data_IF_337293242363
#
_entry.id   IF_337293242363
#
_cell.length_a   1.000
_cell.length_b   1.000
_cell.length_c   1.000
_cell.angle_alpha   90.00
_cell.angle_beta   90.00
_cell.angle_gamma   90.00
#
_symmetry.space_group_name_H-M   'P 1'
#
loop_
_entity.id
_entity.type
_entity.pdbx_description
1 polymer ?
#
# COMPACT_ATOMS: atom_id res chain seq x y z
N UNK A 1 -30.27 4.38 -0.13
CA UNK A 1 -31.34 3.36 -1.52
C UNK A 1 -30.36 4.27 -2.57
N UNK A 2 -29.71 3.51 -2.60
CA UNK A 2 -28.97 3.77 -4.23
C UNK A 2 -29.21 2.27 -5.57
N UNK A 3 -30.59 1.73 -5.17
CA UNK A 3 -30.13 0.37 -5.82
C UNK A 3 -31.07 0.37 -6.63
N UNK A 4 -30.08 0.53 -8.10
CA UNK A 4 -30.54 -0.09 -9.67
C UNK A 4 -30.08 1.13 -10.37
N UNK A 5 -28.58 1.45 -10.15
CA UNK A 5 -28.34 2.34 -11.50
C UNK A 5 -28.22 0.92 -12.01
N UNK A 6 -28.98 0.87 -13.38
CA UNK A 6 -28.54 0.01 -14.68
C UNK A 6 -27.62 0.61 -15.78
N UNK A 7 -26.00 0.08 -15.32
CA UNK A 7 -25.21 0.83 -16.60
C UNK A 7 -25.53 -0.21 -17.59
N UNK A 8 -25.85 0.19 -18.74
CA UNK A 8 -25.54 -0.66 -20.13
C UNK A 8 -24.30 -0.92 -20.33
N UNK A 9 -24.22 -2.03 -20.28
CA UNK A 9 -23.12 -2.77 -20.49
C UNK A 9 -23.47 -3.64 -21.78
N UNK A 10 -23.42 -3.46 -23.03
CA UNK A 10 -23.56 -3.94 -24.17
C UNK A 10 -22.14 -4.79 -24.18
N UNK A 11 -22.21 -6.05 -24.79
CA UNK A 11 -20.94 -6.76 -24.78
C UNK A 11 -20.07 -6.62 -25.91
N UNK A 12 -20.56 -5.40 -26.60
CA UNK A 12 -19.75 -4.73 -27.48
C UNK A 12 -19.14 -3.92 -26.44
N UNK A 13 -19.43 -3.46 -25.60
CA UNK A 13 -18.07 -2.78 -25.37
C UNK A 13 -17.17 -3.32 -24.02
N UNK A 14 -17.04 -4.53 -24.30
CA UNK A 14 -16.08 -5.43 -23.81
C UNK A 14 -15.29 -5.00 -24.83
N UNK A 15 -14.35 -4.16 -25.73
CA UNK A 15 -13.25 -4.42 -26.44
C UNK A 15 -12.16 -4.80 -25.81
N UNK A 16 -11.19 -6.41 -26.26
CA UNK A 16 -10.17 -6.46 -26.02
C UNK A 16 -9.28 -5.57 -25.58
N UNK A 17 -8.65 -5.28 -24.20
CA UNK A 17 -8.49 -3.81 -24.19
C UNK A 17 -6.91 -3.79 -24.87
N UNK A 18 -6.84 -2.65 -25.75
CA UNK A 18 -5.47 -2.28 -26.55
C UNK A 18 -3.76 -3.00 -25.25
N UNK A 19 -3.54 -3.24 -25.99
CA UNK A 19 -2.34 -3.30 -25.19
C UNK A 19 -1.25 -2.00 -25.22
N UNK A 20 -2.16 -0.97 -25.59
CA UNK A 20 -1.05 0.47 -25.58
C UNK A 20 -1.60 0.46 -23.76
N UNK A 21 -1.16 1.47 -22.67
CA UNK A 21 -1.26 1.82 -21.47
C UNK A 21 -2.08 3.25 -21.93
N UNK A 22 -3.32 3.05 -21.07
CA UNK A 22 -3.84 4.55 -21.46
C UNK A 22 -4.29 5.21 -19.66
N UNK A 23 -4.19 5.98 -19.62
CA UNK A 23 -5.09 6.80 -17.97
C UNK A 23 -5.26 7.58 -17.80
N UNK A 24 -6.53 7.75 -17.06
CA UNK A 24 -7.30 9.28 -16.35
C UNK A 24 -7.36 9.48 -15.81
N UNK A 25 -7.25 10.85 -15.47
CA UNK A 25 -6.52 11.51 -14.02
C UNK A 25 -7.94 12.50 -13.53
N UNK A 26 -7.71 13.17 -12.69
CA UNK A 26 -9.12 14.28 -12.27
C UNK A 26 -10.17 14.95 -13.36
N UNK A 27 -8.90 15.47 -14.17
CA UNK A 27 -9.31 16.42 -15.37
C UNK A 27 -10.10 14.96 -16.89
N UNK A 28 -9.96 14.11 -16.47
CA UNK A 28 -10.48 12.91 -17.54
C UNK A 28 -11.78 12.31 -16.85
N UNK A 29 -11.58 12.30 -15.91
CA UNK A 29 -13.04 10.96 -15.09
C UNK A 29 -14.08 11.12 -15.97
N UNK A 30 -14.69 11.93 -16.65
CA UNK A 30 -16.06 12.21 -16.89
C UNK A 30 -15.43 11.46 -18.78
N UNK A 31 -14.30 11.62 -18.90
CA UNK A 31 -14.19 10.84 -20.83
C UNK A 31 -13.98 9.17 -20.12
N UNK A 32 -14.48 8.42 -18.93
CA UNK A 32 -14.75 7.24 -18.74
C UNK A 32 -16.06 7.14 -19.40
N UNK A 33 -16.08 6.23 -20.35
CA UNK A 33 -17.67 5.73 -20.61
C UNK A 33 -18.60 5.27 -20.10
N UNK A 34 -18.64 4.80 -19.36
CA UNK A 34 -19.24 3.98 -17.84
C UNK A 34 -19.51 5.43 -17.14
N UNK A 35 -18.49 6.05 -16.80
CA UNK A 35 -18.51 6.94 -15.55
C UNK A 35 -19.92 8.10 -16.18
N UNK A 36 -19.75 8.13 -17.29
CA UNK A 36 -20.42 9.66 -17.90
C UNK A 36 -21.91 8.77 -17.77
N UNK A 37 -22.19 7.59 -17.50
CA UNK A 37 -23.84 6.89 -17.41
C UNK A 37 -24.17 7.06 -16.30
N UNK A 38 -23.53 7.48 -15.12
CA UNK A 38 -23.73 7.42 -13.82
C UNK A 38 -24.44 9.04 -13.73
N UNK A 39 -25.50 8.99 -12.66
CA UNK A 39 -25.94 10.29 -12.09
C UNK A 39 -25.13 11.39 -12.01
N UNK A 40 -25.06 12.52 -12.20
CA UNK A 40 -24.56 13.66 -12.26
C UNK A 40 -24.51 14.14 -10.60
N UNK A 41 -24.96 13.47 -9.36
CA UNK A 41 -24.85 13.68 -8.38
C UNK A 41 -23.74 12.91 -8.02
N UNK A 42 -23.58 11.43 -8.55
CA UNK A 42 -22.29 10.91 -8.30
C UNK A 42 -21.04 11.58 -8.70
N UNK A 43 -20.77 11.61 -10.35
CA UNK A 43 -20.12 12.31 -10.63
C UNK A 43 -19.31 13.74 -10.26
N UNK A 44 -20.44 14.17 -9.67
CA UNK A 44 -19.99 15.28 -9.02
C UNK A 44 -19.40 15.12 -7.31
N UNK A 45 -20.14 14.70 -6.89
CA UNK A 45 -19.78 13.72 -5.57
C UNK A 45 -18.00 13.37 -5.70
N UNK A 46 -17.42 12.32 -6.77
CA UNK A 46 -16.19 12.28 -7.10
C UNK A 46 -15.29 13.28 -7.16
N UNK A 47 -16.22 14.19 -8.34
CA UNK A 47 -14.84 15.42 -8.55
C UNK A 47 -15.00 16.28 -6.95
N UNK A 48 -15.44 16.22 -6.26
CA UNK A 48 -15.54 17.21 -5.03
C UNK A 48 -14.18 16.14 -4.29
N UNK A 49 -14.47 15.02 -4.11
CA UNK A 49 -13.25 13.69 -3.40
C UNK A 49 -11.70 14.01 -4.07
N UNK A 50 -12.03 14.10 -5.67
CA UNK A 50 -10.94 13.76 -6.29
C UNK A 50 -9.88 15.40 -6.46
N UNK A 51 -10.59 16.68 -6.06
CA UNK A 51 -10.20 17.62 -5.72
C UNK A 51 -9.43 17.84 -4.66
N UNK A 52 -9.20 16.71 -3.21
CA UNK A 52 -8.89 16.29 -2.42
C UNK A 52 -7.62 15.49 -2.45
N UNK A 53 -8.25 13.88 -2.78
CA UNK A 53 -7.32 13.06 -2.96
C UNK A 53 -6.54 12.99 -4.55
N UNK A 54 -5.47 12.10 -4.60
CA UNK A 54 -4.80 11.92 -6.18
C UNK A 54 -5.71 10.93 -6.63
N UNK A 55 -6.15 10.78 -7.86
CA UNK A 55 -6.95 10.01 -8.21
C UNK A 55 -6.22 9.90 -10.19
N UNK A 56 -6.13 8.45 -10.37
CA UNK A 56 -5.33 8.25 -11.61
C UNK A 56 -6.24 6.81 -11.38
N UNK A 57 -6.72 6.25 -12.65
CA UNK A 57 -7.31 4.72 -12.81
C UNK A 57 -6.62 4.35 -14.55
N UNK A 58 -6.50 3.31 -14.88
CA UNK A 58 -5.95 2.89 -16.37
C UNK A 58 -7.13 1.95 -17.28
N UNK A 59 -7.17 2.21 -18.49
CA UNK A 59 -8.08 1.32 -19.24
C UNK A 59 -7.96 -0.22 -18.50
N UNK A 60 -6.61 -0.89 -18.22
CA UNK A 60 -7.13 -2.20 -17.96
C UNK A 60 -7.42 -2.34 -16.80
N UNK A 61 -7.29 -1.67 -15.75
CA UNK A 61 -8.48 -2.02 -14.45
C UNK A 61 -10.01 -1.76 -14.60
N UNK A 62 -10.11 -0.39 -15.48
CA UNK A 62 -11.64 0.02 -15.84
C UNK A 62 -12.56 -1.41 -16.83
N UNK A 63 -11.42 -2.10 -18.01
CA UNK A 63 -12.07 -3.02 -18.55
C UNK A 63 -12.23 -4.39 -18.35
N UNK A 64 -11.54 -4.48 -17.28
CA UNK A 64 -10.95 -6.02 -16.89
C UNK A 64 -11.14 -6.53 -15.37
N UNK A 65 -11.39 -5.39 -14.89
CA UNK A 65 -11.34 -5.56 -12.72
C UNK A 65 -12.51 -5.21 -12.29
N UNK A 66 -13.35 -4.22 -12.86
CA UNK A 66 -14.32 -3.62 -12.11
C UNK A 66 -15.71 -4.36 -12.58
N UNK A 67 -16.55 -4.85 -11.65
CA UNK A 67 -17.85 -5.22 -12.80
C UNK A 67 -18.84 -4.28 -12.25
N UNK A 68 -19.16 -3.49 -13.39
CA UNK A 68 -20.11 -2.18 -13.57
C UNK A 68 -21.62 -2.42 -13.25
N UNK A 69 -21.98 -3.52 -12.80
CA UNK A 69 -23.24 -3.66 -12.33
C UNK A 69 -23.41 -3.92 -11.50
N UNK A 70 -22.46 -3.96 -10.50
CA UNK A 70 -22.28 -3.72 -8.96
C UNK A 70 -21.77 -2.02 -8.40
N UNK A 71 -21.53 -1.22 -9.42
CA UNK A 71 -21.01 0.10 -9.27
C UNK A 71 -22.06 0.89 -8.45
N UNK A 72 -22.01 1.64 -7.19
CA UNK A 72 -20.85 1.83 -6.54
C UNK A 72 -20.41 0.54 -5.79
N UNK A 73 -20.49 -0.85 -5.98
CA UNK A 73 -20.79 -1.50 -4.21
C UNK A 73 -19.73 -2.10 -5.14
N UNK A 74 -18.89 -2.06 -6.13
CA UNK A 74 -17.96 -3.27 -6.65
C UNK A 74 -16.57 -3.11 -5.48
N UNK A 75 -15.65 -4.10 -5.32
CA UNK A 75 -14.58 -3.46 -4.38
C UNK A 75 -13.54 -2.85 -5.37
N UNK A 76 -13.37 -3.17 -6.61
CA UNK A 76 -12.38 -2.71 -7.24
C UNK A 76 -12.60 -1.17 -7.54
N UNK A 77 -14.10 -1.38 -8.02
CA UNK A 77 -14.03 0.55 -8.27
C UNK A 77 -14.13 1.08 -6.81
N UNK A 78 -14.23 0.53 -5.70
CA UNK A 78 -13.83 1.09 -4.54
C UNK A 78 -12.69 1.59 -4.37
N UNK A 79 -11.88 0.47 -4.82
CA UNK A 79 -10.42 0.49 -4.40
C UNK A 79 -9.79 1.80 -5.49
N UNK A 80 -10.44 2.14 -6.42
CA UNK A 80 -9.85 2.96 -7.61
C UNK A 80 -10.41 4.07 -7.79
N UNK A 81 -11.78 4.17 -7.79
CA UNK A 81 -12.70 5.71 -7.66
C UNK A 81 -12.96 6.21 -6.04
N UNK A 82 -13.16 7.84 -6.50
CA UNK A 82 -13.09 8.53 -5.37
C UNK A 82 -14.45 8.10 -4.78
N UNK A 83 -15.14 7.87 -3.39
CA UNK A 83 -16.71 8.08 -3.00
C UNK A 83 -16.70 8.88 -1.65
N UNK A 84 -17.86 9.79 -1.75
CA UNK A 84 -18.39 10.82 -1.05
C UNK A 84 -17.34 10.55 0.35
N UNK A 85 -17.99 9.67 1.10
CA UNK A 85 -17.59 8.88 2.65
C UNK A 85 -16.22 9.30 2.77
N UNK A 86 -14.86 9.36 1.95
CA UNK A 86 -13.90 9.46 1.66
C UNK A 86 -13.06 11.16 2.59
N UNK A 87 -13.93 12.03 2.58
CA UNK A 87 -14.32 13.44 3.13
C UNK A 87 -15.04 12.56 4.36
N UNK A 88 -15.16 13.66 5.32
CA UNK A 88 -16.04 14.13 6.55
C UNK A 88 -16.93 15.12 5.79
N UNK A 89 -18.49 15.13 6.78
CA UNK A 89 -19.34 15.88 5.81
C UNK A 89 -19.18 17.42 5.72
N UNK A 90 -18.48 17.44 6.63
CA UNK A 90 -17.77 19.36 6.73
C UNK A 90 -16.81 19.36 5.96
N UNK A 91 -15.74 19.10 5.81
CA UNK A 91 -14.86 19.00 4.07
C UNK A 91 -15.57 18.59 2.83
N UNK A 92 -16.61 17.83 2.67
CA UNK A 92 -17.16 17.35 1.51
C UNK A 92 -17.83 19.01 1.72
N UNK A 93 -18.83 19.28 2.25
CA UNK A 93 -19.76 20.17 2.07
C UNK A 93 -18.85 21.58 1.40
N UNK A 94 -17.81 21.91 2.43
CA UNK A 94 -16.97 23.37 2.08
C UNK A 94 -16.40 23.23 0.59
N UNK A 95 -15.75 21.88 0.60
CA UNK A 95 -15.37 21.60 -0.95
C UNK A 95 -15.95 22.06 -2.50
N UNK A 96 -17.63 21.47 -1.89
CA UNK A 96 -18.61 21.46 -3.00
C UNK A 96 -19.46 22.31 -3.42
N UNK A 97 -19.39 23.15 -2.06
CA UNK A 97 -19.93 24.85 -2.23
C UNK A 97 -19.11 25.51 -3.36
N UNK A 98 -17.82 25.26 -2.27
CA UNK A 98 -16.92 26.24 -3.61
C UNK A 98 -16.84 25.85 -4.99
N UNK A 99 -16.84 24.47 -5.33
CA UNK A 99 -17.02 23.84 -7.02
C UNK A 99 -18.05 24.35 -7.61
N UNK A 100 -19.36 24.51 -7.06
CA UNK A 100 -20.26 24.83 -7.35
C UNK A 100 -20.15 26.45 -7.97
N UNK A 101 -19.37 27.21 -7.64
CA UNK A 101 -19.18 29.13 -7.81
C UNK A 101 -18.07 29.38 -8.56
N UNK A 102 -17.85 27.66 -9.78
CA UNK A 102 -16.80 28.25 -10.71
C UNK A 102 -15.60 28.71 -10.01
N UNK A 103 -14.83 28.23 -9.39
CA UNK A 103 -13.98 29.07 -8.36
C UNK A 103 -12.56 28.46 -9.62
N UNK A 104 -11.66 29.89 -8.71
CA UNK A 104 -10.08 29.66 -9.58
C UNK A 104 -9.06 28.60 -8.60
N UNK A 105 -8.78 28.37 -9.66
CA UNK A 105 -7.94 27.17 -9.13
C UNK A 105 -7.00 27.13 -8.01
N UNK A 106 -6.33 28.09 -7.58
CA UNK A 106 -6.06 28.67 -6.58
C UNK A 106 -6.47 28.52 -5.46
N UNK A 107 -8.27 28.74 -5.52
CA UNK A 107 -9.33 28.93 -4.16
C UNK A 107 -9.57 27.42 -3.92
N UNK A 108 -9.49 26.45 -5.12
CA UNK A 108 -9.69 24.99 -4.47
C UNK A 108 -8.26 24.37 -4.28
N UNK A 109 -6.96 24.79 -4.71
CA UNK A 109 -5.65 24.21 -3.68
C UNK A 109 -5.58 24.64 -2.16
N UNK A 110 -6.11 25.58 -1.82
CA UNK A 110 -6.06 26.54 -0.96
C UNK A 110 -7.05 25.46 0.01
N UNK A 111 -8.40 25.21 -0.54
CA UNK A 111 -9.01 24.67 0.69
C UNK A 111 -8.88 23.14 0.81
N UNK A 112 -8.53 22.53 -0.64
CA UNK A 112 -7.82 21.41 -0.39
C UNK A 112 -6.58 20.80 0.07
N UNK A 113 -5.52 21.99 0.36
CA UNK A 113 -4.65 21.97 1.65
C UNK A 113 -4.97 22.14 2.65
N UNK A 114 -6.12 22.85 3.15
CA UNK A 114 -6.94 23.26 4.64
C UNK A 114 -7.09 21.74 4.87
N UNK A 115 -7.84 21.09 4.10
CA UNK A 115 -8.43 19.20 4.18
C UNK A 115 -7.58 18.28 4.46
N UNK A 116 -6.39 18.64 3.65
CA UNK A 116 -5.61 17.41 3.46
C UNK A 116 -4.36 17.57 4.94
N UNK A 117 -4.66 18.87 4.93
CA UNK A 117 -3.26 18.83 6.72
C UNK A 117 -4.28 18.42 7.85
N UNK A 118 -5.61 18.15 7.68
CA UNK A 118 -6.26 17.43 8.98
C UNK A 118 -6.74 15.77 8.15
N UNK A 119 -6.37 14.93 7.17
CA UNK A 119 -6.02 14.47 6.64
C UNK A 119 -4.81 13.38 7.17
N UNK A 120 -3.79 14.30 7.25
CA UNK A 120 -2.56 13.96 7.91
C UNK A 120 -2.20 14.14 9.14
N UNK A 121 -2.46 13.63 10.43
CA UNK A 121 -2.19 13.92 11.42
C UNK A 121 -0.89 14.05 11.81
N UNK A 122 0.28 13.14 11.33
CA UNK A 122 1.02 12.77 11.64
C UNK A 122 2.27 12.87 10.19
N UNK A 123 2.05 13.71 9.45
CA UNK A 123 3.27 13.90 8.20
C UNK A 123 4.55 13.85 8.91
N UNK A 124 5.36 14.20 9.35
CA UNK A 124 6.65 14.48 9.73
C UNK A 124 7.15 13.29 10.54
N UNK A 125 7.15 12.45 10.84
CA UNK A 125 7.25 10.78 12.22
C UNK A 125 8.06 10.15 11.07
N UNK A 126 7.45 9.97 9.61
CA UNK A 126 8.16 9.28 8.69
C UNK A 126 9.11 9.51 8.17
N UNK A 127 9.40 10.69 7.64
CA UNK A 127 10.05 11.51 6.95
C UNK A 127 11.32 12.08 7.83
N UNK A 128 11.05 12.21 8.82
CA UNK A 128 12.13 12.58 9.93
C UNK A 128 12.84 11.76 10.53
N UNK A 129 12.59 11.17 11.23
CA UNK A 129 13.07 10.00 12.15
C UNK A 129 13.63 8.56 11.14
N UNK A 130 12.78 8.77 10.08
CA UNK A 130 13.63 7.28 9.05
C UNK A 130 14.92 7.95 7.93
N UNK A 131 14.85 8.83 7.76
CA UNK A 131 16.05 9.17 7.04
C UNK A 131 17.07 9.03 7.57
N UNK A 132 18.17 8.25 6.49
CA UNK A 132 19.36 8.26 6.90
C UNK A 132 20.39 8.95 6.96
N UNK A 133 21.35 8.81 7.40
CA UNK A 133 22.22 10.35 6.88
C UNK A 133 23.86 9.59 5.95
N UNK A 134 24.43 9.90 5.37
CA UNK A 134 26.20 9.79 5.08
C UNK A 134 27.05 10.59 4.99
N UNK A 135 28.20 10.46 5.50
CA UNK A 135 28.86 11.78 5.58
C UNK A 135 28.31 13.17 6.73
N UNK A 136 27.31 12.80 6.97
CA UNK A 136 26.94 13.81 8.42
C UNK A 136 25.23 14.79 7.32
N UNK A 137 25.56 14.03 5.89
CA UNK A 137 24.02 14.58 5.22
C UNK A 137 22.91 14.05 4.91
N UNK A 138 21.71 13.87 5.11
CA UNK A 138 20.60 13.57 5.13
C UNK A 138 20.17 13.02 3.90
N UNK A 139 20.09 11.47 3.21
CA UNK A 139 19.80 10.82 2.17
C UNK A 139 18.24 11.11 1.76
N UNK A 140 17.79 12.02 0.84
CA UNK A 140 16.82 11.55 0.78
C UNK A 140 16.11 10.61 -0.06
N UNK A 141 14.81 10.48 -0.34
CA UNK A 141 14.35 9.02 -0.72
C UNK A 141 15.15 7.63 -0.51
N UNK A 142 15.31 7.84 0.78
CA UNK A 142 15.76 6.65 1.49
C UNK A 142 15.29 6.50 3.06
N UNK A 143 14.91 5.32 3.31
CA UNK A 143 13.83 5.11 4.67
C UNK A 143 14.90 4.32 5.44
N UNK A 144 14.96 3.84 6.78
CA UNK A 144 16.02 3.33 7.32
C UNK A 144 15.60 3.25 8.68
N UNK A 145 14.61 2.49 9.08
CA UNK A 145 13.96 2.52 10.19
C UNK A 145 14.34 0.79 10.87
N UNK A 146 14.59 -0.02 10.26
CA UNK A 146 15.12 -1.79 11.22
C UNK A 146 16.39 -1.66 10.58
N UNK A 147 17.28 -2.43 11.36
CA UNK A 147 18.97 -2.55 11.24
C UNK A 147 19.18 -3.20 9.79
N UNK A 148 18.41 -4.17 9.73
CA UNK A 148 18.85 -5.53 8.68
C UNK A 148 18.28 -4.40 7.04
N UNK A 149 16.87 -3.52 6.81
CA UNK A 149 16.27 -3.32 6.05
C UNK A 149 16.30 -1.81 5.75
N UNK A 150 16.48 -1.65 4.80
CA UNK A 150 16.35 -0.19 3.92
C UNK A 150 15.73 0.12 2.64
N UNK A 151 14.32 0.83 2.56
CA UNK A 151 13.98 1.31 1.58
C UNK A 151 14.33 2.71 0.68
N UNK A 152 13.87 2.03 -0.92
CA UNK A 152 14.96 3.60 -1.66
C UNK A 152 13.55 3.55 -2.31
N UNK A 153 13.45 4.96 -2.37
CA UNK A 153 12.04 5.68 -3.22
C UNK A 153 12.48 6.11 -4.68
N UNK A 154 12.78 5.54 -5.88
CA UNK A 154 13.28 5.88 -7.17
C UNK A 154 12.45 7.46 -7.65
N UNK A 155 13.16 8.46 -7.89
CA UNK A 155 12.05 9.45 -8.75
C UNK A 155 11.42 9.21 -9.94
N UNK A 156 12.03 8.41 -10.46
CA UNK A 156 11.00 7.80 -11.63
C UNK A 156 9.71 7.07 -11.03
N UNK A 157 10.32 6.45 -10.24
CA UNK A 157 8.91 4.81 -9.67
C UNK A 157 7.79 6.18 -8.64
N UNK A 158 8.07 7.43 -8.44
CA UNK A 158 6.66 8.09 -7.42
C UNK A 158 5.57 8.49 -8.08
N UNK A 159 5.11 7.68 -9.41
CA UNK A 159 4.13 7.73 -9.84
C UNK A 159 3.42 5.95 -9.69
N UNK A 160 1.77 5.41 -9.93
CA UNK A 160 1.30 4.52 -9.75
C UNK A 160 0.48 4.38 -11.31
N UNK A 161 0.13 3.33 -11.91
CA UNK A 161 -0.48 2.91 -13.26
C UNK A 161 -2.14 3.16 -12.44
N UNK A 162 -2.33 2.65 -11.31
CA UNK A 162 -3.64 3.75 -10.73
C UNK A 162 -3.39 4.10 -9.38
N UNK A 163 -3.71 5.28 -8.70
CA UNK A 163 -4.03 4.90 -7.19
C UNK A 163 -4.85 4.53 -6.57
N UNK A 164 -4.50 3.22 -5.75
CA UNK A 164 -5.04 3.06 -4.57
C UNK A 164 -6.39 4.43 -3.91
N UNK A 165 -7.23 4.26 -3.53
CA UNK A 165 -8.22 5.25 -2.47
C UNK A 165 -7.48 5.49 -0.67
N UNK A 166 -7.15 4.15 -1.00
CA UNK A 166 -6.78 3.89 0.59
C UNK A 166 -5.43 4.40 0.60
N UNK A 167 -4.68 5.16 -0.37
CA UNK A 167 -3.08 4.83 -0.06
C UNK A 167 -2.58 5.94 0.89
N UNK A 168 -1.50 5.28 1.55
CA UNK A 168 -1.23 5.64 2.79
C UNK A 168 -0.28 6.67 2.39
N UNK A 169 0.35 6.45 1.26
CA UNK A 169 1.25 7.56 1.00
C UNK A 169 0.46 8.57 0.24
N UNK A 170 -0.12 9.36 -0.10
CA UNK A 170 -1.59 9.75 -0.90
C UNK A 170 -0.68 11.25 -0.64
N UNK A 171 -0.30 11.88 0.61
CA UNK A 171 -0.02 12.86 0.33
C UNK A 171 1.29 13.33 -0.02
N UNK A 172 1.93 12.66 -0.30
CA UNK A 172 3.24 12.42 -1.69
C UNK A 172 2.66 12.75 -3.16
N UNK A 173 1.39 12.66 -3.57
CA UNK A 173 1.10 12.44 -4.71
C UNK A 173 0.69 13.79 -5.64
N UNK A 174 0.24 14.90 -4.20
CA UNK A 174 -0.61 16.25 -4.07
C UNK A 174 -0.07 17.54 -3.44
N UNK A 175 0.97 17.53 -3.21
CA UNK A 175 1.93 18.43 -2.65
C UNK A 175 3.27 18.68 -3.37
N UNK A 176 3.82 20.05 -3.77
CA UNK A 176 5.34 20.14 -3.72
C UNK A 176 6.06 20.05 -2.50
N UNK A 177 5.84 20.13 -1.57
CA UNK A 177 6.41 20.17 0.34
C UNK A 177 6.93 18.21 0.33
N UNK A 178 5.73 17.63 0.39
CA UNK A 178 5.86 16.61 0.37
C UNK A 178 6.15 15.76 -0.81
N UNK A 179 7.18 15.46 -2.15
CA UNK A 179 8.41 14.74 -2.50
C UNK A 179 9.06 14.49 -1.58
N UNK A 180 9.08 12.75 -1.65
CA UNK A 180 10.47 12.22 -0.79
C UNK A 180 11.08 10.95 -1.56
N UNK A 181 11.69 11.25 -2.53
CA UNK A 181 12.16 10.60 -3.37
C UNK A 181 13.85 11.01 -3.79
N UNK A 182 14.68 10.04 -4.92
CA UNK A 182 16.41 10.11 -4.70
C UNK A 182 16.27 9.10 -6.43
N UNK A 183 17.44 10.27 -6.99
CA UNK A 183 17.15 10.02 -8.44
C UNK A 183 19.09 9.35 -8.60
N UNK A 184 19.65 9.35 -7.31
CA UNK A 184 21.09 9.24 -7.64
C UNK A 184 21.36 8.10 -6.91
N UNK A 185 22.22 6.97 -8.40
CA UNK A 185 22.09 5.76 -8.14
C UNK A 185 23.61 5.50 -6.96
N UNK A 186 24.53 6.37 -7.38
CA UNK A 186 25.84 6.73 -6.59
C UNK A 186 25.38 6.73 -5.00
N UNK A 187 24.49 7.81 -4.84
CA UNK A 187 24.64 7.63 -3.10
C UNK A 187 23.96 6.84 -2.88
N UNK A 188 22.57 6.03 -3.57
CA UNK A 188 22.25 4.39 -3.00
C UNK A 188 23.66 3.93 -2.45
N UNK A 189 24.47 3.15 -3.72
CA UNK A 189 25.21 2.42 -3.32
C UNK A 189 26.39 2.89 -2.47
N UNK A 190 26.66 4.04 -2.38
CA UNK A 190 27.63 4.38 -1.26
C UNK A 190 27.08 4.40 0.11
N UNK A 191 25.74 4.73 0.23
CA UNK A 191 24.54 4.17 1.40
C UNK A 191 24.86 2.87 1.92
N UNK A 192 24.06 1.93 0.85
CA UNK A 192 24.55 0.42 0.98
C UNK A 192 26.07 0.03 1.33
N UNK A 193 27.25 0.34 0.73
CA UNK A 193 28.44 0.09 0.82
C UNK A 193 29.23 0.33 2.45
N UNK A 194 28.72 1.23 2.42
CA UNK A 194 29.28 1.82 3.84
C UNK A 194 28.67 0.98 5.14
N UNK A 195 27.29 0.20 5.26
CA UNK A 195 26.38 -0.12 6.08
C UNK A 195 25.86 -1.56 5.51
N UNK A 196 27.06 -2.27 5.69
CA UNK A 196 27.43 -3.95 5.68
C UNK A 196 26.05 -4.69 6.94
N UNK A 197 25.46 -4.11 7.61
CA UNK A 197 24.52 -4.84 8.42
C UNK A 197 22.84 -4.89 7.50
N UNK A 198 23.18 -3.77 6.65
CA UNK A 198 21.78 -4.37 5.59
C UNK A 198 21.94 -5.50 4.84
N UNK A 199 20.95 -6.21 5.02
CA UNK A 199 20.85 -7.43 3.93
C UNK A 199 19.59 -7.63 2.85
N UNK A 200 18.83 -6.29 2.68
CA UNK A 200 17.20 -6.01 2.10
C UNK A 200 17.27 -5.19 1.95
N UNK A 201 17.00 -5.06 0.53
CA UNK A 201 16.97 -3.63 0.20
C UNK A 201 15.68 -3.30 -0.30
N UNK A 202 14.47 -2.95 0.23
CA UNK A 202 13.35 -2.31 -0.70
C UNK A 202 13.17 -1.40 -2.04
N UNK A 203 13.43 -1.53 -3.17
CA UNK A 203 12.40 -0.64 -3.99
C UNK A 203 11.27 -0.57 -4.14
N UNK A 204 10.78 1.20 -3.72
CA UNK A 204 9.35 1.15 -3.53
C UNK A 204 9.23 2.66 -4.07
N UNK A 205 7.63 2.79 -3.65
CA UNK A 205 7.23 5.09 -4.39
C UNK A 205 6.24 4.88 -4.26
N UNK A 206 5.57 5.37 -5.15
CA UNK A 206 4.23 5.31 -5.85
C UNK A 206 4.15 4.04 -6.57
N UNK A 207 4.97 3.49 -7.40
CA UNK A 207 5.06 1.79 -7.61
C UNK A 207 6.11 1.93 -8.73
N UNK A 208 7.46 1.38 -7.99
CA UNK A 208 8.08 1.29 -9.13
C UNK A 208 8.59 0.94 -10.61
N UNK A 209 7.44 -0.13 -10.69
CA UNK A 209 7.17 -0.94 -12.07
C UNK A 209 6.55 0.20 -13.13
N UNK A 210 6.43 1.52 -12.80
CA UNK A 210 6.06 2.53 -13.77
C UNK A 210 7.62 2.77 -14.58
N UNK A 211 8.82 2.59 -13.88
CA UNK A 211 10.20 2.99 -14.60
C UNK A 211 10.23 1.81 -15.51
N UNK A 212 11.42 2.39 -16.68
CA UNK A 212 11.98 1.82 -17.52
C UNK A 212 12.96 1.03 -16.76
N UNK A 213 13.30 -0.18 -17.54
CA UNK A 213 14.10 -1.28 -17.63
C UNK A 213 15.65 -0.61 -17.37
N UNK A 214 15.85 0.40 -17.61
CA UNK A 214 17.13 1.12 -18.01
C UNK A 214 17.22 1.49 -16.65
N UNK A 215 16.52 2.37 -15.87
CA UNK A 215 16.59 3.09 -14.40
C UNK A 215 16.63 1.74 -13.50
N UNK A 216 16.08 0.55 -13.95
CA UNK A 216 16.16 -0.44 -12.83
C UNK A 216 17.23 -1.23 -12.91
N UNK A 217 18.04 -0.77 -14.26
CA UNK A 217 19.50 -1.64 -14.05
C UNK A 217 20.59 -0.32 -13.74
N UNK A 218 20.48 1.16 -13.62
CA UNK A 218 20.97 1.68 -12.70
C UNK A 218 21.35 1.67 -11.34
N UNK A 219 20.53 1.13 -10.80
CA UNK A 219 19.81 1.17 -9.48
C UNK A 219 20.24 -0.64 -8.83
N UNK A 220 19.89 -1.66 -9.71
CA UNK A 220 20.30 -2.98 -9.09
C UNK A 220 21.45 -3.98 -9.69
N UNK A 221 21.84 -3.13 -11.35
CA UNK A 221 22.73 -4.13 -11.53
C UNK A 221 24.05 -3.87 -11.16
N UNK A 222 25.00 -3.09 -10.30
CA UNK A 222 26.32 -2.82 -9.70
C UNK A 222 25.69 -3.58 -8.02
N UNK A 223 24.80 -3.91 -7.76
CA UNK A 223 24.00 -4.78 -6.38
C UNK A 223 25.10 -6.51 -6.91
N UNK A 224 25.06 -6.97 -7.95
CA UNK A 224 25.88 -8.21 -8.11
C UNK A 224 27.26 -8.14 -7.67
N UNK A 225 27.90 -6.87 -8.12
CA UNK A 225 29.69 -7.25 -7.30
C UNK A 225 29.55 -7.88 -5.90
N UNK A 226 31.00 -7.99 -5.80
CA UNK A 226 31.48 -8.59 -4.23
C UNK A 226 31.29 -7.77 -3.33
N UNK A 227 31.32 -6.25 -3.65
CA UNK A 227 31.19 -5.15 -2.22
C UNK A 227 29.88 -5.32 -2.29
N UNK A 228 28.98 -5.89 -2.81
CA UNK A 228 27.57 -5.67 -2.17
C UNK A 228 27.11 -7.12 -1.99
N UNK A 229 27.59 -7.54 -1.35
CA UNK A 229 27.18 -9.97 -1.23
C UNK A 229 26.42 -9.52 0.10
N UNK A 230 26.86 -8.85 0.53
CA UNK A 230 25.60 -8.66 1.89
C UNK A 230 24.29 -7.81 1.91
N UNK A 231 24.27 -7.80 0.81
CA UNK A 231 22.85 -7.10 -0.07
C UNK A 231 22.46 -8.83 -0.56
N UNK A 232 21.53 -9.57 0.28
CA UNK A 232 21.19 -10.89 -0.14
C UNK A 232 19.88 -10.98 -0.36
N UNK A 233 18.90 -9.73 0.07
CA UNK A 233 17.28 -9.72 -1.12
C UNK A 233 17.14 -8.41 -1.29
N UNK A 234 16.65 -8.39 -2.48
CA UNK A 234 15.90 -7.28 -3.11
C UNK A 234 14.51 -7.51 -3.33
N UNK A 235 13.82 -6.49 -2.63
CA UNK A 235 12.48 -6.54 -2.95
C UNK A 235 12.18 -5.46 -3.79
N UNK A 236 11.27 -6.08 -4.42
CA UNK A 236 10.01 -4.81 -4.99
C UNK A 236 9.14 -4.46 -4.68
N UNK A 237 8.60 -3.00 -4.22
CA UNK A 237 7.13 -3.12 -4.13
C UNK A 237 5.88 -2.79 -4.99
N UNK A 238 4.92 -3.10 -5.08
CA UNK A 238 4.02 -2.87 -6.19
C UNK A 238 3.11 -3.56 -6.57
N UNK A 239 1.72 -2.79 -6.89
CA UNK A 239 0.86 -2.98 -7.78
C UNK A 239 0.43 -3.50 -9.08
N UNK A 240 1.20 -3.29 -10.07
CA UNK A 240 1.40 -3.30 -11.31
C UNK A 240 1.51 -4.68 -11.91
N UNK A 241 1.63 -5.39 -11.19
CA UNK A 241 1.52 -7.84 -11.31
C UNK A 241 -0.08 -7.38 -11.40
N UNK A 242 -1.27 -6.91 -10.58
CA UNK A 242 -2.40 -6.75 -11.06
C UNK A 242 -3.38 -5.43 -11.52
N UNK A 243 -2.42 -4.60 -11.86
CA UNK A 243 -3.49 -3.22 -11.97
C UNK A 243 -2.43 -3.10 -13.58
N UNK A 244 -1.64 -3.46 -13.98
CA UNK A 244 -1.02 -3.28 -15.23
C UNK A 244 0.13 -4.54 -15.49
N UNK A 245 -0.68 -6.17 -15.27
CA UNK A 245 0.12 -7.06 -15.89
C UNK A 245 1.07 -6.85 -17.10
N UNK A 246 0.58 -6.22 -18.32
CA UNK A 246 1.20 -6.13 -19.25
C UNK A 246 2.69 -5.47 -19.28
N UNK A 247 2.87 -4.79 -17.71
CA UNK A 247 4.40 -4.52 -17.52
C UNK A 247 5.54 -5.58 -17.70
N UNK A 248 4.93 -6.67 -17.25
CA UNK A 248 5.79 -8.29 -17.45
C UNK A 248 5.51 -9.40 -18.64
N UNK A 249 4.67 -8.63 -19.92
CA UNK A 249 4.10 -9.62 -20.85
C UNK A 249 4.39 -9.01 -22.42
N UNK A 250 3.64 -7.85 -22.08
CA UNK A 250 3.52 -6.89 -23.31
C UNK A 250 4.30 -5.64 -23.52
N UNK A 251 4.42 -5.38 -22.79
CA UNK A 251 5.08 -3.80 -22.64
C UNK A 251 6.59 -4.01 -23.16
N UNK A 252 6.84 -2.64 -24.08
CA UNK A 252 8.04 -2.88 -25.20
C UNK A 252 9.24 -3.61 -24.05
N UNK A 253 9.85 -3.25 -22.80
CA UNK A 253 10.65 -3.67 -22.18
C UNK A 253 10.82 -4.74 -20.99
N UNK A 254 9.41 -5.72 -21.44
CA UNK A 254 8.70 -6.55 -20.37
C UNK A 254 9.78 -7.76 -20.22
N UNK A 255 10.70 -8.05 -21.11
CA UNK A 255 11.44 -9.21 -21.34
C UNK A 255 12.64 -8.54 -21.10
N UNK A 256 13.60 -7.62 -21.28
CA UNK A 256 14.52 -6.68 -21.05
C UNK A 256 14.60 -6.91 -19.27
N UNK A 257 13.67 -6.78 -18.93
CA UNK A 257 12.85 -6.46 -17.50
C UNK A 257 13.19 -7.79 -16.61
N UNK A 258 12.68 -8.77 -17.27
CA UNK A 258 13.15 -10.14 -16.86
C UNK A 258 13.90 -10.70 -16.68
N UNK A 259 14.68 -10.58 -17.96
CA UNK A 259 15.72 -10.99 -18.27
C UNK A 259 16.60 -9.95 -16.91
N UNK A 260 16.73 -8.92 -16.71
CA UNK A 260 17.76 -8.26 -15.17
C UNK A 260 17.35 -8.87 -14.20
N UNK A 261 15.94 -9.43 -13.82
CA UNK A 261 15.83 -10.15 -12.64
C UNK A 261 16.13 -11.44 -12.90
N UNK A 262 16.17 -11.95 -13.85
CA UNK A 262 16.72 -13.43 -14.04
C UNK A 262 18.35 -13.53 -13.44
N UNK A 263 19.21 -12.38 -14.33
CA UNK A 263 20.56 -12.35 -13.80
C UNK A 263 20.51 -11.91 -12.36
N UNK A 264 20.29 -11.01 -11.44
CA UNK A 264 20.48 -10.74 -10.76
C UNK A 264 20.32 -12.12 -9.56
N UNK A 265 18.96 -13.01 -9.90
CA UNK A 265 18.70 -14.34 -9.28
C UNK A 265 19.99 -15.08 -9.59
N UNK A 266 20.37 -15.72 -10.85
CA UNK A 266 21.55 -16.24 -11.60
C UNK A 266 23.02 -15.57 -10.78
N UNK A 267 23.00 -14.69 -10.06
CA UNK A 267 24.17 -14.07 -8.88
C UNK A 267 23.63 -14.28 -7.74
N UNK A 268 22.79 -15.20 -7.31
CA UNK A 268 22.52 -14.96 -6.01
C UNK A 268 21.81 -14.47 -4.82
N UNK A 269 21.38 -13.23 -5.99
CA UNK A 269 20.60 -12.38 -5.13
C UNK A 269 18.80 -12.92 -4.97
N UNK A 270 18.17 -12.93 -3.82
CA UNK A 270 17.09 -13.07 -3.74
C UNK A 270 16.05 -11.97 -3.91
N UNK A 271 15.86 -12.06 -5.09
CA UNK A 271 14.46 -11.65 -5.59
C UNK A 271 13.36 -11.73 -5.16
N UNK A 272 12.34 -10.34 -4.93
CA UNK A 272 10.74 -10.73 -4.03
C UNK A 272 10.05 -9.63 -4.45
N UNK A 273 9.14 -10.33 -5.50
CA UNK A 273 8.45 -8.86 -5.45
C UNK A 273 6.95 -9.01 -4.64
N UNK A 274 6.70 -7.58 -3.99
CA UNK A 274 6.11 -7.67 -2.95
C UNK A 274 4.74 -7.04 -3.26
N UNK A 275 3.61 -8.23 -3.70
CA UNK A 275 2.66 -7.68 -4.55
C UNK A 275 1.37 -7.30 -3.84
N UNK A 276 0.87 -6.02 -4.32
CA UNK A 276 -0.09 -6.03 -3.44
C UNK A 276 -1.49 -6.15 -3.95
N UNK A 277 -2.23 -7.17 -3.42
CA UNK A 277 -3.60 -7.78 -3.57
C UNK A 277 -4.75 -7.82 -2.55
N UNK A 278 -5.02 -7.00 -2.96
CA UNK A 278 -6.37 -6.44 -2.51
C UNK A 278 -8.21 -7.52 -2.08
N UNK A 279 -8.04 -8.19 -3.39
CA UNK A 279 -9.25 -8.47 -3.91
C UNK A 279 -9.01 -9.82 -4.39
N UNK A 280 -9.56 -11.15 -4.24
CA UNK A 280 -9.89 -11.92 -5.57
C UNK A 280 -9.78 -11.40 -6.74
N UNK A 281 -10.73 -11.37 -7.64
CA UNK A 281 -11.00 -10.59 -8.84
C UNK A 281 -9.84 -9.89 -8.83
N UNK A 282 -8.47 -9.45 -8.69
CA UNK A 282 -7.54 -9.22 -9.53
C UNK A 282 -6.74 -10.12 -9.88
N UNK A 283 -6.45 -11.71 -9.44
CA UNK A 283 -5.81 -12.23 -10.00
C UNK A 283 -6.93 -13.24 -11.18
N UNK A 284 -7.97 -12.99 -11.50
CA UNK A 284 -8.86 -13.97 -12.25
C UNK A 284 -8.09 -13.70 -13.71
N UNK A 285 -8.33 -12.53 -14.40
CA UNK A 285 -7.41 -12.88 -15.44
C UNK A 285 -6.22 -13.30 -16.18
N UNK A 286 -6.59 -13.72 -17.63
CA UNK A 286 -5.36 -14.63 -17.55
C UNK A 286 -4.14 -13.61 -17.99
N UNK A 287 -4.14 -12.73 -18.80
CA UNK A 287 -2.69 -11.70 -18.73
C UNK A 287 -2.10 -11.72 -16.75
N UNK A 288 -2.72 -11.64 -15.75
CA UNK A 288 -2.49 -11.80 -14.37
C UNK A 288 -1.42 -12.98 -14.25
N UNK A 289 -2.58 -14.03 -14.67
CA UNK A 289 -1.50 -15.38 -14.38
C UNK A 289 -0.62 -15.62 -15.22
N UNK A 290 -0.14 -15.36 -16.71
CA UNK A 290 0.93 -15.18 -17.67
C UNK A 290 1.55 -14.52 -16.64
N UNK A 291 1.73 -12.99 -16.80
CA UNK A 291 2.59 -12.48 -15.75
C UNK A 291 3.20 -12.86 -14.27
N UNK A 292 2.48 -13.76 -13.65
CA UNK A 292 3.19 -14.50 -12.20
C UNK A 292 3.81 -15.27 -12.71
N UNK A 293 3.82 -16.13 -14.20
CA UNK A 293 4.31 -17.22 -14.74
C UNK A 293 5.95 -16.81 -15.24
N UNK A 294 6.19 -15.97 -15.61
CA UNK A 294 6.78 -15.28 -16.49
C UNK A 294 7.81 -14.35 -15.41
N UNK A 295 7.37 -14.02 -14.08
CA UNK A 295 8.07 -13.29 -12.88
C UNK A 295 8.34 -14.78 -12.07
N UNK A 296 8.25 -16.02 -11.73
CA UNK A 296 8.47 -17.18 -11.51
C UNK A 296 9.65 -17.66 -12.55
N UNK A 297 9.16 -17.73 -13.85
CA UNK A 297 10.41 -18.24 -14.34
C UNK A 297 11.99 -17.88 -14.17
N UNK A 298 12.21 -16.53 -13.83
CA UNK A 298 12.95 -16.11 -13.36
C UNK A 298 14.16 -16.68 -11.95
N UNK A 299 13.19 -17.14 -11.50
CA UNK A 299 13.29 -17.60 -10.36
C UNK A 299 13.50 -16.86 -9.01
N UNK A 300 12.76 -15.72 -9.26
CA UNK A 300 11.99 -14.70 -8.43
C UNK A 300 10.59 -15.03 -7.79
N UNK A 301 10.91 -14.57 -6.44
CA UNK A 301 9.52 -14.69 -5.49
C UNK A 301 8.46 -13.88 -5.80
N UNK A 302 7.05 -14.35 -5.29
CA UNK A 302 5.92 -13.10 -5.33
C UNK A 302 5.47 -13.27 -4.01
N UNK A 303 5.34 -12.28 -3.15
CA UNK A 303 4.91 -12.41 -1.70
C UNK A 303 3.60 -11.36 -1.48
N UNK A 304 2.16 -11.27 -1.27
CA UNK A 304 1.04 -10.54 -1.45
C UNK A 304 1.37 -10.51 -0.16
N UNK A 305 0.56 -8.65 -0.17
CA UNK A 305 0.31 -8.06 0.80
C UNK A 305 -1.08 -6.93 0.51
N UNK A 306 -1.54 -6.84 1.74
CA UNK A 306 -3.21 -5.94 1.84
C UNK A 306 -3.58 -5.56 3.20
N UNK A 307 -3.88 -4.48 3.02
CA UNK A 307 -4.95 -4.42 4.52
C UNK A 307 -5.74 -4.72 4.46
N UNK A 308 -6.44 -4.78 5.77
CA UNK A 308 -8.17 -4.96 5.93
C UNK A 308 -8.71 -3.97 5.64
N UNK A 309 -9.99 -3.46 4.38
CA UNK A 309 -10.60 -2.52 4.23
C UNK A 309 -12.05 -2.37 4.45
N UNK A 310 -12.38 -1.85 4.94
CA UNK A 310 -14.03 -1.88 4.91
C UNK A 310 -14.74 -1.48 3.08
N UNK A 311 -15.59 -1.94 3.25
CA UNK A 311 -16.19 -1.75 1.86
C UNK A 311 -15.38 -2.53 0.44
N UNK A 312 -14.56 -3.28 0.93
CA UNK A 312 -13.48 -4.02 -0.22
C UNK A 312 -13.41 -5.18 0.47
N UNK A 313 -12.75 -5.60 1.25
CA UNK A 313 -12.38 -6.98 1.24
C UNK A 313 -12.49 -7.55 2.92
N UNK A 314 -13.79 -7.44 3.71
CA UNK A 314 -14.49 -7.61 4.89
C UNK A 314 -14.94 -9.26 4.85
N UNK A 315 -15.07 -9.58 3.83
CA UNK A 315 -15.33 -11.17 3.71
C UNK A 315 -14.55 -12.16 4.20
N UNK A 316 -14.44 -13.11 4.93
CA UNK A 316 -13.41 -14.00 5.52
C UNK A 316 -13.10 -15.08 4.57
N UNK A 317 -14.54 -15.10 4.11
CA UNK A 317 -14.47 -16.78 2.87
C UNK A 317 -13.56 -15.97 1.64
N UNK A 318 -13.69 -14.66 1.12
CA UNK A 318 -12.78 -13.75 -0.01
C UNK A 318 -11.77 -14.26 0.17
N UNK A 319 -11.01 -13.93 1.46
CA UNK A 319 -9.75 -14.03 2.01
C UNK A 319 -9.09 -15.62 2.02
N UNK A 320 -10.01 -16.01 2.34
CA UNK A 320 -9.65 -17.67 2.43
C UNK A 320 -9.28 -18.18 0.77
N UNK A 321 -10.53 -17.93 0.16
CA UNK A 321 -9.90 -18.20 -1.25
C UNK A 321 -9.31 -17.66 -1.88
N UNK A 322 -8.83 -16.56 -1.90
CA UNK A 322 -7.63 -15.55 -2.55
C UNK A 322 -6.09 -15.80 -1.66
N UNK A 323 -5.94 -16.48 -0.66
CA UNK A 323 -5.07 -17.37 -0.21
C UNK A 323 -4.37 -18.62 -0.99
N UNK A 324 -6.10 -18.71 -1.06
CA UNK A 324 -6.01 -20.76 -1.77
C UNK A 324 -5.61 -20.30 -3.21
N UNK A 325 -5.95 -19.68 -4.01
CA UNK A 325 -5.85 -19.34 -5.26
C UNK A 325 -4.41 -18.72 -5.40
N UNK A 326 -3.76 -17.86 -4.49
CA UNK A 326 -2.49 -17.62 -4.67
C UNK A 326 -1.22 -18.38 -4.46
N UNK A 327 -1.65 -19.09 -3.60
CA UNK A 327 -0.76 -20.22 -3.38
C UNK A 327 -0.85 -21.41 -4.27
N UNK A 328 -1.76 -21.46 -4.53
CA UNK A 328 -2.24 -22.15 -6.76
C UNK A 328 -1.19 -21.51 -7.73
N UNK A 329 -0.88 -19.93 -7.74
CA UNK A 329 -0.51 -19.76 -9.21
C UNK A 329 1.33 -19.73 -8.44
N UNK A 330 1.38 -19.81 -7.19
CA UNK A 330 2.65 -20.00 -6.35
C UNK A 330 3.23 -18.59 -5.99
N UNK A 331 2.15 -17.97 -5.95
CA UNK A 331 2.49 -16.71 -4.84
C UNK A 331 2.38 -17.28 -2.92
N UNK A 332 2.77 -16.57 -2.40
CA UNK A 332 3.19 -16.47 -1.03
C UNK A 332 2.53 -15.36 -0.37
N UNK A 333 1.22 -15.84 0.40
CA UNK A 333 0.05 -14.90 1.46
C UNK A 333 1.51 -14.60 2.56
N UNK A 334 1.84 -13.18 2.58
CA UNK A 334 2.37 -12.61 3.56
C UNK A 334 2.20 -11.90 4.40
N UNK A 335 1.17 -10.85 4.20
CA UNK A 335 0.96 -10.07 5.36
C UNK A 335 -0.71 -9.76 4.91
N UNK A 336 -1.16 -9.29 6.22
CA UNK A 336 -2.53 -8.33 6.27
C UNK A 336 -2.17 -7.50 7.30
N UNK A 337 -2.71 -6.21 6.59
CA UNK A 337 -2.05 -5.29 7.52
C UNK A 337 -3.48 -4.18 7.76
N UNK A 338 -3.21 -3.72 9.06
CA UNK A 338 -4.42 -2.42 9.72
C UNK A 338 -4.52 -1.38 9.04
N UNK A 339 -5.51 -1.35 8.31
CA UNK A 339 -5.51 0.62 7.89
C UNK A 339 -5.17 1.26 7.99
N UNK A 340 -4.00 2.70 7.91
CA UNK A 340 -3.11 3.65 8.74
C UNK A 340 -3.94 4.60 9.06
N UNK A 341 -3.62 5.15 9.52
CA UNK A 341 -4.01 6.13 10.63
C UNK A 341 -4.12 7.56 9.84
N UNK A 342 -3.89 7.43 7.99
CA UNK A 342 -4.07 8.92 7.59
C UNK A 342 -4.94 8.75 6.51
N UNK A 343 -5.30 9.66 5.56
CA UNK A 343 -6.02 10.14 4.31
C UNK A 343 -7.98 9.47 4.40
N UNK A 344 -8.60 8.88 3.96
CA UNK A 344 -9.65 8.45 3.92
C UNK A 344 -9.99 7.28 5.30
N UNK A 345 -9.24 7.51 5.99
CA UNK A 345 -9.43 6.59 7.12
C UNK A 345 -10.22 5.95 7.63
N UNK A 346 -11.42 6.91 7.97
CA UNK A 346 -12.42 6.81 8.82
C UNK A 346 -13.57 5.85 7.45
N UNK A 347 -12.88 5.87 6.29
CA UNK A 347 -13.93 5.34 5.59
C UNK A 347 -13.97 3.28 4.99
N UNK A 348 -12.41 3.95 5.51
CA UNK A 348 -11.67 2.11 5.25
C UNK A 348 -11.34 1.40 6.50
N UNK A 349 -11.47 1.92 8.05
CA UNK A 349 -11.45 1.49 8.94
C UNK A 349 -11.88 0.46 9.57
N UNK A 350 -11.72 -0.22 10.17
CA UNK A 350 -11.99 -1.54 10.85
C UNK A 350 -11.90 -1.39 12.21
N UNK A 351 -12.90 -1.72 13.24
CA UNK A 351 -12.32 -2.00 14.57
C UNK A 351 -11.91 -2.81 14.81
N UNK A 352 -10.75 -3.24 15.77
CA UNK A 352 -9.06 -3.98 15.55
C UNK A 352 -9.84 -5.64 16.00
N UNK A 353 -10.56 -5.15 16.69
CA UNK A 353 -11.25 -6.41 16.89
C UNK A 353 -12.20 -7.43 15.50
N UNK A 354 -12.75 -6.28 14.97
CA UNK A 354 -13.53 -6.89 13.73
C UNK A 354 -12.46 -7.71 12.00
N UNK A 355 -11.44 -6.67 12.52
CA UNK A 355 -10.13 -7.27 11.81
C UNK A 355 -9.78 -8.50 12.17
N UNK A 356 -9.38 -8.68 13.49
CA UNK A 356 -8.64 -10.15 13.95
C UNK A 356 -9.90 -11.03 13.61
N UNK A 357 -10.95 -10.69 13.73
CA UNK A 357 -12.02 -12.12 13.31
C UNK A 357 -12.03 -12.47 12.20
N UNK A 358 -12.21 -11.13 10.79
CA UNK A 358 -11.76 -11.40 9.94
C UNK A 358 -10.81 -12.27 9.57
N UNK A 359 -9.64 -12.45 9.62
CA UNK A 359 -8.23 -12.55 9.87
C UNK A 359 -8.50 -14.19 9.97
N UNK A 360 -8.73 -13.93 11.66
CA UNK A 360 -9.00 -15.65 12.01
C UNK A 360 -10.32 -16.39 11.99
N UNK A 361 -11.06 -16.08 11.13
CA UNK A 361 -11.61 -17.25 10.33
C UNK A 361 -11.23 -17.67 9.00
N UNK A 362 -10.14 -16.14 8.29
CA UNK A 362 -10.33 -16.80 6.72
C UNK A 362 -9.13 -17.40 7.08
N UNK A 363 -8.11 -17.61 8.22
CA UNK A 363 -6.99 -18.16 8.49
C UNK A 363 -7.38 -19.27 9.05
N UNK A 364 -8.60 -19.76 9.42
CA UNK A 364 -8.62 -21.11 10.07
C UNK A 364 -9.49 -22.77 8.71
N UNK A 365 -9.87 -21.48 7.51
CA UNK A 365 -10.30 -22.48 6.60
C UNK A 365 -9.37 -22.59 5.44
N UNK A 366 -8.00 -22.66 5.54
CA UNK A 366 -6.90 -22.77 4.53
C UNK A 366 -5.81 -23.46 5.46
N UNK A 367 -4.87 -24.42 4.24
CA UNK A 367 -4.28 -25.40 4.59
C UNK A 367 -2.86 -24.78 4.79
N UNK A 368 -2.16 -25.70 5.61
CA UNK A 368 -1.00 -25.22 6.09
C UNK A 368 0.09 -24.09 5.32
N UNK A 369 0.08 -24.60 3.94
CA UNK A 369 0.81 -24.19 2.94
C UNK A 369 0.35 -22.86 2.82
N UNK A 370 -1.02 -22.56 2.43
CA UNK A 370 -1.64 -21.39 2.83
C UNK A 370 -1.24 -20.28 3.90
N UNK A 371 -1.14 -20.73 5.25
CA UNK A 371 -0.85 -20.57 6.58
C UNK A 371 0.03 -19.33 6.49
N UNK A 372 0.57 -19.09 5.71
CA UNK A 372 2.07 -18.47 5.35
C UNK A 372 1.94 -16.85 5.92
N UNK A 373 0.76 -16.10 5.72
CA UNK A 373 0.60 -15.08 6.09
C UNK A 373 0.94 -14.60 7.51
N UNK A 374 1.07 -13.22 7.78
CA UNK A 374 1.20 -12.59 9.13
C UNK A 374 0.26 -11.58 9.42
N UNK A 375 -0.52 -11.42 10.60
CA UNK A 375 -1.13 -10.62 10.82
C UNK A 375 -2.40 -10.85 11.77
N UNK A 376 -3.51 -9.86 12.14
CA UNK A 376 -3.33 -8.59 11.23
C UNK A 376 -2.37 -7.64 11.80
N UNK A 377 -2.18 -6.82 11.08
CA UNK A 377 -0.93 -5.89 11.82
C UNK A 377 -0.63 -4.20 11.36
N UNK A 378 -0.47 -3.82 13.02
CA UNK A 378 -0.16 -1.96 12.17
C UNK A 378 1.24 -1.80 12.05
N UNK A 379 1.37 -1.07 11.38
CA UNK A 379 2.58 -0.33 10.75
C UNK A 379 2.39 0.78 11.55
N UNK A 380 2.96 1.20 12.82
CA UNK A 380 3.00 2.28 13.97
C UNK A 380 4.25 2.48 13.78
N UNK A 381 4.58 4.13 14.68
CA UNK A 381 5.76 4.40 14.97
C UNK A 381 6.90 3.45 16.01
N UNK A 382 6.37 2.81 17.04
CA UNK A 382 7.43 1.82 17.51
C UNK A 382 8.09 0.20 16.73
N UNK A 383 7.10 -0.15 15.74
CA UNK A 383 7.28 -0.87 15.23
C UNK A 383 6.06 -1.48 13.83
N UNK A 384 6.11 -2.86 14.06
CA UNK A 384 5.00 -3.60 13.07
C UNK A 384 4.20 -4.51 14.15
N UNK A 385 2.69 -4.13 14.78
CA UNK A 385 2.82 -4.83 16.07
C UNK A 385 1.42 -5.55 15.39
N UNK A 386 1.11 -7.03 15.93
CA UNK A 386 0.33 -7.88 14.95
C UNK A 386 -0.73 -8.13 16.53
N UNK A 387 -1.95 -8.04 16.29
CA UNK A 387 -2.69 -8.53 17.05
C UNK A 387 -2.68 -9.99 16.84
N UNK A 388 -2.40 -10.56 18.03
CA UNK A 388 -2.27 -12.30 18.34
C UNK A 388 -3.10 -12.95 18.55
N UNK A 389 -3.77 -12.27 19.41
CA UNK A 389 -5.86 -12.72 20.27
C UNK A 389 -6.56 -11.88 20.49
N UNK A 390 -7.68 -12.13 20.94
CA UNK A 390 -8.47 -11.34 21.96
C UNK A 390 -8.79 -12.89 23.08
N UNK A 391 -8.42 -12.73 24.49
CA UNK A 391 -8.52 -13.68 25.08
C UNK A 391 -8.78 -12.68 26.40
N UNK A 392 -9.34 -13.96 27.52
CA UNK A 392 -9.65 -13.65 29.03
C UNK A 392 -8.40 -13.92 29.77
N UNK A 393 -7.49 -12.88 30.38
CA UNK A 393 -6.42 -13.18 31.23
C UNK A 393 -6.66 -13.06 32.82
N UNK A 394 -6.97 -13.48 33.70
CA UNK A 394 -6.61 -13.38 35.43
C UNK A 394 -8.23 -12.65 35.19
N UNK A 395 -9.39 -12.74 34.19
CA UNK A 395 -10.83 -12.20 34.53
C UNK A 395 -10.68 -10.54 33.65
N UNK A 396 -10.15 -10.41 32.78
CA UNK A 396 -9.74 -9.20 32.39
C UNK A 396 -9.56 -9.74 30.87
N UNK A 397 -10.67 -8.92 29.75
CA UNK A 397 -10.50 -8.98 28.13
C UNK A 397 -9.67 -8.33 27.67
N UNK A 398 -8.90 -8.91 27.24
CA UNK A 398 -7.74 -8.02 26.39
C UNK A 398 -7.28 -8.53 25.11
N UNK A 399 -6.44 -7.86 24.41
CA UNK A 399 -5.85 -7.80 22.87
C UNK A 399 -4.55 -8.24 23.58
N UNK A 400 -4.64 -9.60 22.96
CA UNK A 400 -3.01 -10.16 22.72
C UNK A 400 -1.92 -9.76 21.82
N UNK A 401 -0.70 -8.66 22.03
CA UNK A 401 -0.28 -7.98 20.65
C UNK A 401 1.38 -8.69 21.12
N UNK A 402 2.15 -8.44 19.73
CA UNK A 402 3.84 -8.65 19.95
C UNK A 402 3.93 -8.11 18.70
N UNK A 403 5.35 -7.28 18.75
CA UNK A 403 6.00 -6.78 17.75
C UNK A 403 6.95 -7.71 16.77
N UNK A 404 6.03 -7.88 15.66
CA UNK A 404 7.02 -8.58 14.42
C UNK A 404 8.31 -8.28 13.90
N UNK A 405 8.45 -6.76 14.38
CA UNK A 405 9.36 -5.72 13.96
C UNK A 405 9.19 -5.02 14.81
N UNK A 406 10.46 -4.11 15.03
CA UNK A 406 10.49 -3.08 16.15
C UNK A 406 11.64 -2.47 15.86
N UNK A 407 11.68 -1.24 16.39
CA UNK A 407 13.15 -0.20 16.28
C UNK A 407 14.22 -0.70 17.22
N UNK A 408 13.67 -1.37 18.46
CA UNK A 408 14.50 -1.68 19.17
C UNK A 408 14.20 -3.29 19.09
N UNK A 409 15.48 -3.95 18.56
CA UNK A 409 15.23 -5.38 18.31
C UNK A 409 14.51 -6.81 19.62
N UNK A 410 15.09 -5.82 21.21
CA UNK A 410 14.89 -6.70 22.38
C UNK A 410 13.25 -6.52 22.50
N UNK A 411 12.36 -5.92 21.62
CA UNK A 411 11.07 -5.88 21.81
C UNK A 411 10.54 -7.09 20.89
N UNK A 412 11.21 -7.70 19.75
CA UNK A 412 10.47 -8.46 19.08
C UNK A 412 10.50 -9.62 19.66
N UNK A 413 8.62 -10.13 19.18
CA UNK A 413 8.20 -11.38 19.54
C UNK A 413 7.97 -11.56 21.26
N UNK A 414 7.96 -9.90 22.21
CA UNK A 414 7.42 -9.76 23.03
C UNK A 414 6.09 -10.06 23.78
N UNK A 415 5.58 -10.62 24.30
CA UNK A 415 3.61 -10.65 23.88
C UNK A 415 3.66 -9.41 25.13
N UNK A 416 2.93 -8.48 24.93
CA UNK A 416 1.77 -7.93 25.99
C UNK A 416 0.65 -7.64 25.45
N UNK A 417 -0.19 -6.82 26.41
CA UNK A 417 -1.55 -7.14 26.25
C UNK A 417 -1.94 -5.11 26.80
N UNK A 418 -3.37 -5.24 25.77
CA UNK A 418 -4.22 -3.70 25.97
C UNK A 418 -5.30 -4.09 26.43
N UNK A 419 -5.64 -3.19 27.07
CA UNK A 419 -7.28 -3.29 27.64
C UNK A 419 -8.70 -3.56 26.15
N UNK A 420 -9.11 -4.43 26.43
CA UNK A 420 -10.21 -4.56 24.94
C UNK A 420 -10.71 -3.63 24.97
N UNK A 421 -11.23 -2.60 23.47
CA UNK A 421 -11.67 -1.86 23.15
C UNK A 421 -12.54 -2.35 21.77
N UNK A 422 -14.05 -2.60 22.12
CA UNK A 422 -14.64 -3.09 20.80
C UNK A 422 -14.29 -1.85 19.78
N UNK A 423 -14.31 -0.55 19.84
CA UNK A 423 -14.34 0.24 18.74
C UNK A 423 -12.58 0.75 18.75
N UNK A 424 -11.43 0.76 19.41
CA UNK A 424 -10.12 1.16 18.77
C UNK A 424 -9.87 0.94 17.07
N UNK A 425 -9.36 1.36 16.49
CA UNK A 425 -9.21 0.96 15.11
C UNK A 425 -7.95 1.36 15.26
N UNK A 426 -6.54 1.48 16.19
CA UNK A 426 -4.89 1.78 15.61
C UNK A 426 -4.79 2.02 16.94
N UNK A 427 -2.98 1.67 16.77
CA UNK A 427 -2.68 1.20 18.63
C UNK A 427 -2.40 2.38 19.74
N UNK A 428 -3.15 3.88 19.08
CA UNK A 428 -3.23 4.92 19.89
C UNK A 428 -4.32 4.78 20.74
N UNK A 429 -5.49 4.22 20.17
CA UNK A 429 -6.63 3.84 20.61
C UNK A 429 -6.48 2.52 22.07
N UNK A 430 -5.53 2.34 21.71
CA UNK A 430 -5.16 0.92 22.98
C UNK A 430 -4.58 1.66 24.29
N UNK A 431 -4.88 1.21 25.27
CA UNK A 431 -4.60 1.64 26.53
C UNK A 431 -3.88 0.15 27.17
N UNK A 432 -2.87 0.33 27.99
CA UNK A 432 -2.25 -0.93 28.97
C UNK A 432 -3.35 -1.68 29.63
N UNK A 433 -3.00 -2.62 29.92
CA UNK A 433 -4.02 -3.93 30.36
C UNK A 433 -3.49 -3.99 31.92
N UNK A 434 -4.44 -4.68 32.50
CA UNK A 434 -4.15 -5.13 34.15
C UNK A 434 -3.50 -4.04 35.11
N UNK A 435 -3.96 -2.64 34.76
CA UNK A 435 -3.95 -1.75 35.66
C UNK A 435 -2.45 -0.77 35.40
N UNK A 436 -1.70 -1.23 34.31
CA UNK A 436 -0.56 -0.66 34.20
C UNK A 436 -0.60 0.55 33.50
N UNK A 437 0.14 1.60 33.81
CA UNK A 437 0.02 2.92 33.30
C UNK A 437 0.76 3.33 31.69
N UNK A 438 1.54 2.50 31.37
CA UNK A 438 2.35 2.64 30.11
C UNK A 438 2.79 0.84 29.16
N UNK A 439 2.82 1.04 28.25
CA UNK A 439 3.36 -0.25 28.13
C UNK A 439 4.99 -0.33 27.93
N UNK A 440 5.31 -1.38 28.09
CA UNK A 440 6.65 -1.64 28.29
C UNK A 440 7.55 -1.18 26.91
N UNK A 441 7.58 -0.44 26.31
CA UNK A 441 8.07 0.12 24.97
C UNK A 441 8.28 1.36 25.56
N UNK A 442 7.18 2.19 25.27
CA UNK A 442 7.41 3.66 25.54
C UNK A 442 7.96 4.47 26.01
N UNK A 443 8.71 4.76 27.03
CA UNK A 443 9.44 5.20 27.37
C UNK A 443 10.63 4.63 27.19
N UNK A 444 11.23 4.15 26.22
CA UNK A 444 12.11 3.55 25.43
C UNK A 444 12.11 3.80 24.08
N UNK A 445 10.75 4.16 23.29
CA UNK A 445 10.36 4.43 22.37
C UNK A 445 10.52 6.40 22.26
N UNK A 446 10.10 6.94 23.61
CA UNK A 446 10.11 8.26 23.40
C UNK A 446 11.77 8.65 23.56
N UNK A 447 13.12 7.74 24.32
CA UNK A 447 14.17 8.47 24.06
C UNK A 447 14.86 7.85 22.69
N UNK A 448 14.43 6.92 21.79
CA UNK A 448 14.97 6.73 20.56
C UNK A 448 14.49 8.18 19.67
N UNK A 449 13.37 8.52 19.81
CA UNK A 449 12.76 9.58 19.07
C UNK A 449 12.99 10.78 19.43
N UNK A 450 13.74 11.03 20.56
CA UNK A 450 13.75 12.32 20.94
C UNK A 450 15.53 12.44 20.72
N UNK A 451 16.06 11.12 20.37
CA UNK A 451 17.85 11.45 20.26
C UNK A 451 17.71 11.36 18.90
N UNK A 452 16.60 11.05 17.81
CA UNK A 452 16.94 11.75 16.36
C UNK A 452 15.94 12.86 16.10
N UNK A 453 15.18 13.21 17.38
CA UNK A 453 14.99 15.44 16.33
C UNK A 453 16.33 15.80 16.53
N UNK A 454 16.59 16.72 15.62
CA UNK A 454 17.71 17.83 15.76
C UNK A 454 17.36 18.91 16.65
N UNK A 455 18.22 19.11 17.30
CA UNK A 455 17.91 20.57 18.33
C UNK A 455 17.94 21.75 17.57
#
# INVERSE_FOLDING_TARGET
MISNIKIKTEDSLLKKTPDKFISYQNKQIDRIEFISQLPESIRFEMKVVSSVFPFRVNNYVIDNLIDWHKVPDDPIFQLVFPQKGMLDDVSFKKMANLLKRDPKPEQILSLAQEIRNKLNPHPAGQVEHNVPSLNGEKVNGMQHKYKETVLFFPSQGQYCHAYCTFCFRWAQFVGKSSRFNNNDAEQLHAYLKSNKHITDLLVTGGDPMVMRTEKFKAYLETLAEPEFDHIKTIRIGTKSLTFWPHRYVTDADADDFLTLIKRLVDMGKHISFMAHINHIQELRTDIVKEAIKKIRATGAQIRSQAPLLNHINTDPDMWSEMWKLQTQLGIIPYYVFIERDTGAKRYFELPLYRTWEIFKQAYQQVSGVSRTVRGPSMSAGPGKIEISGVCEVKGEKVFALRFIQARNPEWVQKPFFAQFDEKATWLNDLKPAFGESKFFWEDEYEAIVGATSPE
#
